data_IF_226460306756
#
_entry.id   IF_226460306756
#
_cell.length_a   1.000
_cell.length_b   1.000
_cell.length_c   1.000
_cell.angle_alpha   90.00
_cell.angle_beta   90.00
_cell.angle_gamma   90.00
#
_symmetry.space_group_name_H-M   'P 1'
#
loop_
_entity.id
_entity.type
_entity.pdbx_description
1 polymer ?
#
# COMPACT_ATOMS: atom_id res chain seq x y z
N UNK A 1 -13.32 -26.86 7.06
CA UNK A 1 -13.19 -25.15 7.65
C UNK A 1 -14.49 -24.47 7.71
N UNK A 2 -14.92 -23.81 6.67
CA UNK A 2 -16.35 -23.19 6.31
C UNK A 2 -17.32 -24.08 6.89
N UNK A 3 -17.92 -25.22 6.72
CA UNK A 3 -18.75 -25.91 7.36
C UNK A 3 -18.60 -26.32 9.08
N UNK A 4 -17.35 -25.77 9.66
CA UNK A 4 -17.68 -25.44 11.23
C UNK A 4 -17.89 -24.16 11.17
N UNK A 5 -17.35 -23.01 10.34
CA UNK A 5 -17.99 -22.12 11.14
C UNK A 5 -19.43 -21.51 11.19
N UNK A 6 -20.11 -22.07 9.97
CA UNK A 6 -21.22 -22.18 9.76
C UNK A 6 -22.48 -22.86 11.16
N UNK A 7 -21.72 -24.18 11.20
CA UNK A 7 -22.45 -24.76 12.76
C UNK A 7 -21.92 -23.77 14.24
N UNK A 8 -20.85 -23.00 13.70
CA UNK A 8 -20.73 -22.07 15.27
C UNK A 8 -21.45 -20.71 14.98
N UNK A 9 -22.09 -20.14 13.74
CA UNK A 9 -23.06 -19.32 13.39
C UNK A 9 -24.41 -19.45 13.61
N UNK A 10 -24.87 -21.08 13.32
CA UNK A 10 -26.07 -21.45 13.15
C UNK A 10 -26.23 -22.11 15.57
N UNK A 11 -24.57 -21.61 15.90
CA UNK A 11 -25.15 -22.16 17.42
C UNK A 11 -24.83 -21.04 18.28
N UNK A 12 -25.53 -19.34 17.76
CA UNK A 12 -25.07 -18.60 18.01
C UNK A 12 -23.90 -17.86 18.29
N UNK A 13 -22.60 -18.71 18.23
CA UNK A 13 -21.43 -18.40 18.75
C UNK A 13 -20.88 -17.48 17.73
N UNK A 14 -21.23 -17.54 16.46
CA UNK A 14 -20.94 -16.47 15.56
C UNK A 14 -21.69 -15.48 15.53
N UNK A 15 -22.18 -14.38 15.59
CA UNK A 15 -23.28 -13.21 15.09
C UNK A 15 -23.03 -12.97 13.43
N UNK A 16 -22.05 -12.81 13.15
CA UNK A 16 -21.50 -12.04 11.27
C UNK A 16 -19.98 -13.00 11.09
N UNK A 17 -20.78 -13.71 10.07
CA UNK A 17 -19.70 -14.62 9.09
C UNK A 17 -18.75 -13.33 8.10
N UNK A 18 -17.67 -13.61 8.17
CA UNK A 18 -17.49 -12.68 7.26
C UNK A 18 -16.26 -13.73 6.69
N UNK A 19 -15.47 -12.72 5.26
CA UNK A 19 -14.12 -13.23 4.85
C UNK A 19 -13.18 -11.96 4.61
N UNK A 20 -11.73 -12.36 4.32
CA UNK A 20 -11.12 -11.81 4.05
C UNK A 20 -10.47 -11.65 2.51
N UNK A 21 -10.23 -11.24 2.07
CA UNK A 21 -10.00 -11.82 0.34
C UNK A 21 -8.54 -9.92 -0.26
N UNK A 22 -7.30 -10.80 -0.72
CA UNK A 22 -6.61 -10.08 -1.05
C UNK A 22 -6.64 -9.86 -2.91
N UNK A 23 -6.17 -8.99 -3.17
CA UNK A 23 -6.79 -8.18 -4.53
C UNK A 23 -5.88 -8.94 -5.59
N UNK A 24 -6.93 -10.14 -5.60
CA UNK A 24 -6.40 -10.52 -7.46
C UNK A 24 -7.71 -11.07 -7.93
N UNK A 25 -8.01 -10.62 -8.60
CA UNK A 25 -9.57 -11.36 -9.52
C UNK A 25 -9.79 -12.53 -9.48
N UNK A 26 -9.14 -13.56 -10.21
CA UNK A 26 -9.26 -15.08 -9.99
C UNK A 26 -9.56 -15.49 -8.82
N UNK A 27 -8.56 -15.16 -7.49
CA UNK A 27 -8.94 -15.86 -6.42
C UNK A 27 -10.44 -15.14 -5.51
N UNK A 28 -11.04 -13.86 -5.67
CA UNK A 28 -11.86 -13.23 -5.59
C UNK A 28 -13.26 -14.05 -5.80
N UNK A 29 -13.09 -14.10 -7.28
CA UNK A 29 -14.03 -14.79 -8.10
C UNK A 29 -14.20 -16.04 -7.55
N UNK A 30 -12.93 -17.30 -7.33
CA UNK A 30 -13.16 -18.19 -6.45
C UNK A 30 -13.61 -18.01 -5.04
N UNK A 31 -13.69 -17.41 -4.33
CA UNK A 31 -14.15 -17.42 -3.23
C UNK A 31 -15.69 -16.61 -3.13
N UNK A 32 -15.76 -16.07 -4.35
CA UNK A 32 -17.59 -15.65 -4.61
C UNK A 32 -18.43 -16.55 -4.58
N UNK A 33 -17.94 -17.54 -5.34
CA UNK A 33 -18.46 -18.96 -5.17
C UNK A 33 -19.16 -19.58 -4.02
N UNK A 34 -18.37 -19.74 -3.04
CA UNK A 34 -18.90 -19.69 -1.40
C UNK A 34 -19.80 -18.78 -1.22
N UNK A 35 -19.82 -18.13 -1.55
CA UNK A 35 -21.04 -16.88 -1.35
C UNK A 35 -22.30 -17.05 -0.73
N UNK A 36 -22.62 -17.85 -2.66
CA UNK A 36 -24.19 -18.28 -2.45
C UNK A 36 -24.24 -19.94 -1.48
N UNK A 37 -23.88 -20.10 -1.02
CA UNK A 37 -23.56 -21.21 -0.05
C UNK A 37 -23.32 -20.80 1.27
N UNK A 38 -22.47 -20.05 1.65
CA UNK A 38 -22.34 -19.54 3.17
C UNK A 38 -22.47 -18.44 3.67
N UNK A 39 -23.48 -17.55 2.45
CA UNK A 39 -23.57 -16.37 2.44
C UNK A 39 -22.79 -15.28 3.86
N UNK A 40 -21.99 -15.04 3.56
CA UNK A 40 -21.08 -13.98 3.69
C UNK A 40 -21.61 -12.65 4.61
N UNK A 41 -21.82 -12.14 5.69
CA UNK A 41 -22.19 -11.02 5.99
C UNK A 41 -21.16 -9.70 5.43
N UNK A 42 -19.83 -9.65 5.42
CA UNK A 42 -19.21 -9.15 5.25
C UNK A 42 -18.35 -9.46 4.86
N UNK A 43 -17.47 -8.25 3.51
CA UNK A 43 -15.89 -9.03 3.08
C UNK A 43 -15.24 -7.80 3.40
N UNK A 44 -13.41 -8.31 3.96
CA UNK A 44 -12.88 -7.30 4.18
C UNK A 44 -11.76 -6.90 2.60
N UNK A 45 -11.82 -6.33 1.58
CA UNK A 45 -10.76 -6.08 0.95
C UNK A 45 -9.77 -5.14 1.28
N UNK A 46 -8.55 -5.07 0.37
CA UNK A 46 -7.82 -4.05 -0.20
C UNK A 46 -8.49 -3.14 -1.00
N UNK A 47 -8.85 -1.73 -0.42
CA UNK A 47 -9.09 -0.65 -1.69
C UNK A 47 -8.38 0.61 -0.43
N UNK A 48 -8.00 1.24 -1.65
CA UNK A 48 -7.71 2.93 -1.60
C UNK A 48 -7.68 3.39 -3.31
N UNK A 49 -7.83 4.57 -3.41
CA UNK A 49 -7.57 5.30 -4.66
C UNK A 49 -6.53 5.04 -5.61
N UNK A 50 -5.41 4.56 -5.11
CA UNK A 50 -4.82 4.33 -6.24
C UNK A 50 -5.13 2.99 -6.27
N UNK A 51 -5.06 1.64 -5.90
CA UNK A 51 -5.65 0.59 -6.96
C UNK A 51 -7.04 0.31 -6.97
N UNK A 52 -7.76 1.76 -6.46
CA UNK A 52 -9.13 2.09 -7.62
C UNK A 52 -8.66 1.80 -9.05
N UNK A 53 -8.23 3.23 -9.22
CA UNK A 53 -7.87 3.44 -10.68
C UNK A 53 -6.89 2.92 -11.29
N UNK A 54 -5.77 2.10 -10.67
CA UNK A 54 -4.81 1.15 -11.07
C UNK A 54 -4.59 -0.27 -11.18
N UNK A 55 -5.75 -1.04 -10.08
CA UNK A 55 -5.06 -2.03 -9.89
C UNK A 55 -7.18 -2.35 -9.72
N UNK A 56 -7.44 -3.56 -9.28
CA UNK A 56 -8.50 -4.35 -9.27
C UNK A 56 -9.38 -3.80 -8.47
N UNK A 57 -9.25 -3.30 -7.31
CA UNK A 57 -10.52 -2.69 -6.33
C UNK A 57 -11.87 -2.36 -6.57
N UNK A 58 -11.73 -1.23 -7.53
CA UNK A 58 -13.13 -1.23 -8.38
C UNK A 58 -13.87 -2.14 -8.86
N UNK A 59 -13.17 -3.09 -9.33
CA UNK A 59 -14.07 -4.41 -9.80
C UNK A 59 -14.34 -5.43 -8.87
N UNK A 60 -13.63 -5.51 -7.10
CA UNK A 60 -14.01 -6.56 -6.28
C UNK A 60 -15.05 -5.54 -5.46
N UNK A 61 -14.93 -4.15 -5.05
CA UNK A 61 -16.08 -3.56 -4.72
C UNK A 61 -17.58 -3.73 -5.37
N UNK A 62 -17.45 -3.21 -6.59
CA UNK A 62 -18.22 -3.54 -7.56
C UNK A 62 -19.06 -4.87 -7.35
N UNK A 63 -18.40 -5.71 -7.43
CA UNK A 63 -18.70 -7.16 -7.61
C UNK A 63 -19.49 -7.28 -5.79
N UNK A 64 -18.93 -7.10 -5.25
CA UNK A 64 -19.01 -6.89 -3.17
C UNK A 64 -20.87 -6.30 -3.36
N UNK A 65 -20.95 -5.13 -3.95
CA UNK A 65 -22.09 -3.75 -4.22
C UNK A 65 -23.08 -4.68 -4.95
N UNK A 66 -22.96 -4.97 -6.07
CA UNK A 66 -24.04 -6.25 -6.85
C UNK A 66 -24.54 -7.12 -5.82
N UNK A 67 -24.01 -7.97 -5.15
CA UNK A 67 -24.27 -8.44 -4.26
C UNK A 67 -25.07 -8.14 -2.82
N UNK A 68 -24.86 -6.73 -2.31
CA UNK A 68 -25.20 -6.59 -1.08
C UNK A 68 -24.06 -6.40 0.43
N UNK A 69 -23.06 -6.85 -0.69
CA UNK A 69 -22.31 -7.53 0.56
C UNK A 69 -21.67 -6.46 1.45
N UNK A 70 -21.33 -5.91 2.40
CA UNK A 70 -20.92 -5.01 3.28
C UNK A 70 -19.59 -5.07 3.40
N UNK A 71 -18.94 -3.92 3.00
CA UNK A 71 -17.60 -4.17 2.92
C UNK A 71 -16.87 -3.14 4.42
N UNK A 72 -15.44 -4.02 4.47
CA UNK A 72 -14.40 -3.60 5.34
C UNK A 72 -13.38 -3.09 4.31
N UNK A 73 -12.62 -1.86 4.83
CA UNK A 73 -11.42 -1.84 4.18
C UNK A 73 -10.04 -1.84 4.76
N UNK A 74 -9.00 -2.70 3.96
CA UNK A 74 -8.05 -2.83 4.72
C UNK A 74 -7.14 -1.82 4.02
N UNK A 75 -5.92 -1.55 4.21
CA UNK A 75 -4.86 -0.57 3.75
C UNK A 75 -5.28 0.76 2.99
N UNK A 76 -6.43 0.97 3.70
CA UNK A 76 -6.87 2.33 3.03
C UNK A 76 -5.93 3.78 2.63
N UNK A 77 -4.45 3.37 3.42
CA UNK A 77 -3.37 4.69 2.98
C UNK A 77 -2.12 3.31 2.21
N UNK A 78 -2.47 2.11 1.80
CA UNK A 78 -1.64 1.33 0.49
C UNK A 78 -0.01 0.94 2.11
N UNK A 79 -0.35 0.44 3.24
CA UNK A 79 0.43 0.41 4.33
C UNK A 79 1.15 1.52 4.36
N UNK A 80 0.97 2.93 4.48
CA UNK A 80 1.39 3.93 4.84
C UNK A 80 1.67 4.99 3.43
N UNK A 81 1.73 4.19 2.55
CA UNK A 81 2.76 4.86 1.45
C UNK A 81 1.32 6.19 0.68
N UNK A 82 0.60 6.01 1.08
CA UNK A 82 -0.55 7.11 0.56
C UNK A 82 -0.61 7.90 1.90
N UNK A 83 0.49 8.25 2.64
CA UNK A 83 0.30 9.21 3.66
C UNK A 83 1.38 9.93 3.36
N UNK A 84 3.05 9.58 2.64
CA UNK A 84 3.77 9.82 2.15
C UNK A 84 4.14 9.71 0.67
N UNK A 85 3.26 10.45 0.12
CA UNK A 85 3.64 10.45 -1.16
C UNK A 85 4.99 11.58 -1.91
N UNK A 86 5.04 11.53 -3.03
CA UNK A 86 6.14 12.12 -3.94
C UNK A 86 5.84 13.41 -4.12
N UNK A 87 6.91 14.35 -3.46
CA UNK A 87 6.50 15.63 -2.81
C UNK A 87 5.53 16.20 -3.93
N UNK A 88 6.15 16.34 -5.54
CA UNK A 88 5.05 17.25 -6.24
C UNK A 88 3.23 16.71 -6.20
N UNK A 89 3.58 15.75 -5.55
CA UNK A 89 1.63 14.84 -5.43
C UNK A 89 1.34 15.62 -3.99
N UNK A 90 2.57 15.65 -3.48
CA UNK A 90 1.94 16.34 -2.05
C UNK A 90 1.76 17.62 -1.80
N UNK A 91 2.48 18.79 -2.78
CA UNK A 91 1.91 19.48 -2.92
C UNK A 91 1.03 20.23 -3.83
N UNK A 92 0.00 19.40 -4.64
CA UNK A 92 -1.26 19.26 -5.30
C UNK A 92 -2.14 19.04 -3.96
N UNK A 93 -1.90 18.28 -3.21
CA UNK A 93 -2.97 18.07 -1.98
C UNK A 93 -3.10 19.62 -1.38
N UNK A 94 -1.96 20.00 -0.76
CA UNK A 94 -1.82 21.22 -0.05
C UNK A 94 -2.16 22.43 -0.67
N UNK A 95 -2.07 22.66 -1.91
CA UNK A 95 -2.72 23.61 -2.78
C UNK A 95 -4.53 23.17 -3.05
N UNK A 96 -5.00 22.47 -2.77
CA UNK A 96 -6.05 22.06 -3.01
C UNK A 96 -7.04 21.99 -1.50
N UNK A 97 -6.08 21.74 -0.41
CA UNK A 97 -7.16 21.44 1.09
C UNK A 97 -5.46 21.71 1.92
N UNK A 98 -5.12 23.22 2.17
CA UNK A 98 -3.90 23.41 3.17
C UNK A 98 -3.89 22.76 4.54
N UNK A 99 -4.87 22.39 4.86
CA UNK A 99 -4.91 22.27 6.36
C UNK A 99 -5.38 20.66 6.71
N UNK A 100 -5.72 19.64 4.98
CA UNK A 100 -5.86 18.35 5.26
C UNK A 100 -4.58 17.44 4.88
N UNK A 101 -4.41 16.73 6.18
CA UNK A 101 -3.25 15.56 5.82
C UNK A 101 -3.69 15.10 4.42
N UNK A 102 -2.54 14.34 3.45
CA UNK A 102 -3.06 13.80 2.34
C UNK A 102 -3.26 12.40 2.84
N UNK A 103 -3.10 11.96 4.42
CA UNK A 103 -3.96 10.30 4.52
C UNK A 103 -5.23 10.72 4.64
N UNK A 104 -5.97 12.15 5.01
CA UNK A 104 -7.40 12.05 5.09
C UNK A 104 -8.26 12.03 3.74
N UNK A 105 -7.88 12.07 2.68
CA UNK A 105 -8.01 11.97 1.32
C UNK A 105 -8.32 10.41 0.97
N UNK A 106 -7.17 9.88 1.41
CA UNK A 106 -7.51 8.12 0.98
C UNK A 106 -8.36 7.92 2.07
N UNK A 107 -8.50 8.09 3.48
CA UNK A 107 -9.64 7.93 4.19
C UNK A 107 -11.16 8.35 3.62
N UNK A 108 -11.15 9.59 3.28
CA UNK A 108 -12.07 9.96 2.85
C UNK A 108 -12.62 9.16 1.38
N UNK A 109 -11.57 8.72 0.76
CA UNK A 109 -11.90 8.02 -0.55
C UNK A 109 -13.01 6.96 -0.32
N UNK A 110 -12.42 5.89 0.96
CA UNK A 110 -12.84 4.95 1.18
C UNK A 110 -14.27 5.18 1.84
N UNK A 111 -14.58 6.05 2.67
CA UNK A 111 -15.55 6.21 3.18
C UNK A 111 -16.62 6.95 2.52
N UNK A 112 -16.35 8.01 1.05
CA UNK A 112 -17.30 8.09 0.37
C UNK A 112 -18.32 6.88 -0.71
N UNK A 113 -17.61 5.48 -0.01
CA UNK A 113 -18.36 4.31 -0.65
C UNK A 113 -19.15 3.93 0.19
N UNK A 114 -20.81 4.10 -0.60
CA UNK A 114 -21.82 3.22 0.11
C UNK A 114 -22.02 1.92 1.01
N UNK A 115 -21.17 1.30 0.58
CA UNK A 115 -21.35 -0.53 1.19
C UNK A 115 -19.59 -0.44 1.97
N UNK A 116 -19.15 1.13 2.15
CA UNK A 116 -17.97 0.62 3.17
C UNK A 116 -18.86 0.69 4.62
N UNK A 117 -18.38 -0.23 5.70
CA UNK A 117 -18.99 -0.43 7.11
C UNK A 117 -17.82 0.35 7.58
N UNK A 118 -16.38 -0.01 7.54
CA UNK A 118 -15.48 0.81 8.15
C UNK A 118 -14.24 0.28 7.53
N UNK A 119 -13.02 1.61 7.91
CA UNK A 119 -11.69 1.12 6.77
C UNK A 119 -10.55 1.15 8.49
N UNK A 120 -10.33 0.25 8.15
CA UNK A 120 -8.95 -0.11 9.15
C UNK A 120 -7.78 0.10 8.79
N UNK A 121 -7.19 1.40 10.30
CA UNK A 121 -6.51 2.01 10.18
C UNK A 121 -5.22 1.77 10.97
N UNK A 122 -4.22 1.33 11.00
CA UNK A 122 -2.81 1.14 11.32
C UNK A 122 -2.29 2.44 12.47
N UNK A 123 -3.15 2.84 13.36
CA UNK A 123 -2.38 4.13 13.67
C UNK A 123 -1.39 3.68 14.85
N UNK A 124 0.07 4.09 14.67
CA UNK A 124 1.25 3.88 15.42
C UNK A 124 1.32 5.23 16.32
N UNK A 125 1.31 6.33 16.05
CA UNK A 125 0.96 7.84 17.00
C UNK A 125 0.08 8.25 16.85
N UNK A 126 0.02 9.48 18.03
CA UNK A 126 -1.04 9.61 18.54
C UNK A 126 -1.38 10.81 17.62
N UNK A 127 -0.58 11.34 16.36
CA UNK A 127 -0.90 12.23 15.74
C UNK A 127 -2.12 11.15 14.48
N UNK A 128 -1.81 10.52 14.27
CA UNK A 128 -2.20 9.52 12.94
C UNK A 128 -3.79 8.97 14.30
N UNK A 129 -4.20 8.90 15.28
CA UNK A 129 -4.85 9.07 15.70
C UNK A 129 -6.03 10.38 15.62
N UNK A 130 -5.82 11.29 15.69
CA UNK A 130 -6.14 12.68 15.98
C UNK A 130 -6.98 13.19 14.82
N UNK A 131 -5.41 12.78 13.50
CA UNK A 131 -5.82 13.36 12.23
C UNK A 131 -7.04 12.43 11.84
N UNK A 132 -7.07 11.10 11.98
CA UNK A 132 -8.57 9.96 11.65
C UNK A 132 -9.69 10.61 12.48
N UNK A 133 -9.47 11.29 13.94
CA UNK A 133 -11.00 11.57 14.38
C UNK A 133 -10.99 12.98 13.61
N UNK A 134 -10.34 13.93 13.48
CA UNK A 134 -10.25 15.02 12.55
C UNK A 134 -11.26 14.46 11.19
N UNK A 135 -11.13 13.39 10.45
CA UNK A 135 -11.44 13.44 9.14
C UNK A 135 -13.05 12.46 9.36
N UNK A 136 -12.53 11.74 10.54
CA UNK A 136 -14.78 10.97 10.46
C UNK A 136 -14.71 11.83 11.50
N UNK A 137 -15.14 12.59 12.33
CA UNK A 137 -16.06 13.60 13.22
C UNK A 137 -16.88 14.13 12.11
N UNK A 138 -16.60 14.99 11.21
CA UNK A 138 -17.30 15.80 10.91
C UNK A 138 -16.83 15.18 8.91
N UNK A 139 -17.07 13.88 8.66
CA UNK A 139 -17.02 13.49 7.38
C UNK A 139 -17.25 14.08 6.42
N UNK A 140 -16.74 14.27 5.70
CA UNK A 140 -17.43 14.98 4.55
C UNK A 140 -17.27 13.84 3.01
N UNK A 141 -18.25 13.72 2.28
CA UNK A 141 -18.17 12.66 1.07
C UNK A 141 -17.51 13.75 0.04
N UNK A 142 -16.41 12.95 -0.56
CA UNK A 142 -15.93 13.54 -1.58
C UNK A 142 -16.62 13.97 -2.99
N UNK A 143 -16.60 15.01 -3.40
CA UNK A 143 -16.93 15.62 -4.75
C UNK A 143 -16.69 14.83 -5.94
N UNK A 144 -17.30 14.94 -7.00
CA UNK A 144 -17.04 14.11 -7.91
C UNK A 144 -15.52 14.58 -8.80
N UNK A 145 -15.59 15.89 -8.53
CA UNK A 145 -14.34 16.87 -8.96
C UNK A 145 -13.66 16.13 -7.73
N UNK A 146 -13.17 16.28 -6.75
CA UNK A 146 -11.82 15.91 -5.43
C UNK A 146 -11.98 13.96 -5.85
N UNK A 147 -12.87 13.34 -7.02
CA UNK A 147 -12.86 11.86 -7.29
C UNK A 147 -11.65 11.83 -8.63
N UNK A 148 -12.14 12.81 -9.30
CA UNK A 148 -10.87 13.65 -10.45
C UNK A 148 -9.69 13.27 -9.96
N UNK A 149 -9.30 14.43 -8.95
CA UNK A 149 -8.59 14.41 -8.51
C UNK A 149 -7.47 13.47 -7.90
N UNK A 150 -8.22 13.06 -7.58
CA UNK A 150 -8.06 11.34 -6.79
C UNK A 150 -7.21 10.28 -7.76
N UNK A 151 -8.08 10.30 -9.20
CA UNK A 151 -7.56 9.73 -10.17
C UNK A 151 -6.40 10.01 -10.95
N UNK A 152 -6.31 11.53 -10.95
CA UNK A 152 -4.93 12.18 -11.37
C UNK A 152 -4.00 11.90 -10.89
N UNK A 153 -4.01 12.05 -9.42
CA UNK A 153 -2.99 11.81 -8.25
C UNK A 153 -2.46 10.36 -8.25
N UNK A 154 -3.43 9.16 -8.38
CA UNK A 154 -3.29 7.75 -8.52
C UNK A 154 -2.37 7.48 -10.01
N UNK A 155 -2.37 8.30 -11.28
CA UNK A 155 -1.80 8.17 -12.37
C UNK A 155 -0.49 8.99 -12.25
N UNK A 156 -0.60 10.10 -11.43
CA UNK A 156 1.04 10.51 -10.97
C UNK A 156 2.03 10.12 -10.38
N UNK A 157 1.35 9.01 -9.05
CA UNK A 157 1.87 8.44 -8.17
C UNK A 157 2.66 6.98 -9.14
N UNK A 158 2.08 6.58 -10.12
CA UNK A 158 1.95 5.59 -10.83
C UNK A 158 3.55 5.55 -11.36
N UNK A 159 3.15 7.29 -11.69
CA UNK A 159 4.38 7.25 -13.13
C UNK A 159 6.09 6.86 -12.22
N UNK A 160 6.02 7.05 -10.81
CA UNK A 160 7.13 6.87 -10.40
C UNK A 160 7.50 5.66 -9.96
N UNK A 161 8.92 5.30 -9.58
CA UNK A 161 9.38 3.99 -9.64
C UNK A 161 9.31 3.22 -8.01
N UNK A 162 8.40 3.57 -7.35
CA UNK A 162 8.09 3.33 -6.65
C UNK A 162 7.90 1.11 -6.65
N UNK A 163 8.85 0.93 -5.16
CA UNK A 163 8.43 -0.30 -4.88
C UNK A 163 7.04 -1.01 -4.30
N UNK A 164 5.80 -1.50 -4.58
CA UNK A 164 4.82 -1.73 -4.08
C UNK A 164 4.57 -2.68 -2.85
N UNK A 165 5.87 -2.12 -2.12
CA UNK A 165 6.04 -2.70 -0.70
C UNK A 165 4.48 -2.44 0.42
N UNK A 166 4.05 -2.59 0.78
CA UNK A 166 3.03 -2.54 2.08
C UNK A 166 3.35 -2.74 3.56
N UNK A 167 4.71 -3.20 3.60
CA UNK A 167 5.35 -3.04 4.50
C UNK A 167 4.89 -4.51 5.88
N UNK A 168 4.05 -5.49 5.30
CA UNK A 168 3.25 -6.39 5.59
C UNK A 168 4.08 -7.20 6.38
N UNK A 169 5.74 -7.60 6.12
CA UNK A 169 6.51 -8.14 6.56
C UNK A 169 6.67 -9.99 6.25
N UNK A 170 5.21 -10.39 5.56
CA UNK A 170 4.83 -11.74 5.11
C UNK A 170 6.19 -12.56 4.60
N UNK A 171 7.24 -11.63 3.70
CA UNK A 171 8.72 -12.05 3.05
C UNK A 171 9.55 -12.30 4.13
N UNK A 172 9.32 -11.84 5.51
CA UNK A 172 10.62 -11.98 6.46
C UNK A 172 9.87 -13.67 7.33
N UNK A 173 11.29 -14.24 8.22
CA UNK A 173 12.63 -13.78 7.91
C UNK A 173 12.80 -14.35 6.48
N UNK A 174 14.11 -13.39 5.91
CA UNK A 174 14.79 -13.63 4.74
C UNK A 174 15.73 -15.21 5.43
N UNK A 175 15.65 -15.71 4.84
CA UNK A 175 17.17 -17.09 5.07
C UNK A 175 18.32 -16.65 5.01
N UNK A 176 18.69 -15.80 4.20
CA UNK A 176 19.55 -14.69 4.24
C UNK A 176 19.56 -13.75 4.73
N UNK A 177 19.04 -13.05 5.77
CA UNK A 177 19.41 -12.17 6.83
C UNK A 177 18.46 -10.67 6.01
N UNK A 178 18.44 -10.65 4.79
CA UNK A 178 17.96 -9.59 4.21
C UNK A 178 17.12 -8.64 4.93
N UNK A 179 16.91 -7.45 5.53
CA UNK A 179 15.98 -6.74 5.45
C UNK A 179 15.02 -6.39 4.30
N UNK A 180 14.71 -7.25 3.62
CA UNK A 180 13.41 -6.53 2.59
C UNK A 180 12.47 -5.68 2.90
N UNK A 181 11.74 -5.46 4.13
CA UNK A 181 10.98 -4.24 3.80
C UNK A 181 11.64 -2.87 4.12
N UNK A 182 13.03 -2.77 4.47
CA UNK A 182 13.33 -2.20 5.29
C UNK A 182 14.51 -0.89 4.08
N UNK A 183 14.76 -1.94 3.32
CA UNK A 183 14.97 -1.66 1.84
C UNK A 183 14.59 -1.00 1.07
N UNK A 184 12.96 -1.33 1.17
CA UNK A 184 11.97 -0.70 -0.13
C UNK A 184 11.12 -0.03 0.49
N UNK A 185 11.13 0.36 2.02
CA UNK A 185 10.54 1.55 2.80
C UNK A 185 11.81 3.20 2.39
N UNK A 186 13.20 2.18 2.68
CA UNK A 186 13.94 3.72 2.31
C UNK A 186 14.11 4.15 0.60
N UNK A 187 13.82 2.98 -0.11
CA UNK A 187 13.98 3.00 -1.64
C UNK A 187 12.92 4.64 -1.95
N UNK A 188 11.35 3.84 -1.89
CA UNK A 188 10.35 4.66 -1.71
C UNK A 188 10.41 5.96 -0.98
N UNK A 189 10.98 6.15 0.14
CA UNK A 189 11.16 7.36 1.26
C UNK A 189 12.13 8.20 0.11
N UNK A 190 13.22 7.70 -0.36
CA UNK A 190 14.00 8.78 -1.11
C UNK A 190 13.07 8.97 -2.35
N UNK A 191 12.62 8.26 -3.02
CA UNK A 191 12.11 8.88 -4.20
C UNK A 191 10.52 9.25 -3.94
N UNK A 192 10.49 9.38 -2.80
CA UNK A 192 9.10 10.53 -2.27
C UNK A 192 9.60 12.10 -1.76
N UNK A 193 10.85 11.68 -1.58
CA UNK A 193 12.00 13.09 -1.18
C UNK A 193 12.43 13.81 -2.42
N UNK A 194 12.49 12.64 -3.34
CA UNK A 194 13.34 13.25 -4.62
C UNK A 194 14.92 12.84 -4.63
N UNK A 195 15.33 12.26 -3.57
CA UNK A 195 16.58 12.14 -3.17
C UNK A 195 17.31 11.08 -4.36
N UNK A 196 16.59 11.00 -5.62
CA UNK A 196 17.15 9.79 -6.39
C UNK A 196 17.78 10.53 -7.64
N UNK A 197 18.96 10.34 -7.59
CA UNK A 197 20.40 10.74 -8.68
C UNK A 197 19.81 10.00 -10.14
N UNK A 198 19.13 10.50 -11.36
CA UNK A 198 19.29 10.23 -12.74
C UNK A 198 20.29 9.82 -13.63
N UNK A 199 21.60 11.05 -12.76
CA UNK A 199 22.59 11.04 -13.86
C UNK A 199 23.80 11.31 -12.70
N UNK A 200 24.97 10.96 -13.73
CA UNK A 200 26.26 11.73 -12.91
C UNK A 200 26.65 13.21 -13.32
N UNK A 201 25.79 13.74 -14.23
CA UNK A 201 25.81 14.85 -14.60
C UNK A 201 25.03 16.04 -13.76
N UNK A 202 24.34 15.17 -13.40
CA UNK A 202 22.79 16.47 -13.12
C UNK A 202 23.82 17.23 -11.94
N UNK A 203 23.32 18.32 -11.76
CA UNK A 203 24.18 19.41 -11.13
C UNK A 203 24.28 19.00 -9.12
N UNK A 204 22.97 18.25 -9.04
CA UNK A 204 23.58 18.10 -7.78
C UNK A 204 23.49 16.59 -7.18
N UNK A 205 24.35 16.09 -8.21
CA UNK A 205 24.51 14.38 -7.95
C UNK A 205 25.27 14.05 -6.82
N UNK A 206 26.37 15.00 -6.34
CA UNK A 206 27.55 14.36 -5.27
C UNK A 206 26.24 14.65 -3.91
N UNK A 207 25.63 15.76 -3.87
CA UNK A 207 24.63 15.84 -2.94
C UNK A 207 23.54 14.85 -2.99
N UNK A 208 22.90 14.08 -3.47
CA UNK A 208 21.96 13.39 -3.63
C UNK A 208 22.65 12.23 -3.41
N UNK A 209 23.65 11.85 -3.95
CA UNK A 209 24.15 10.58 -4.15
C UNK A 209 24.91 10.82 -2.81
N UNK A 210 25.95 11.75 -1.78
CA UNK A 210 25.68 11.13 -0.04
C UNK A 210 24.87 11.12 0.60
N UNK A 211 23.56 12.04 0.12
CA UNK A 211 22.00 11.69 0.84
C UNK A 211 21.12 10.48 1.34
N UNK A 212 22.00 9.80 0.00
CA UNK A 212 21.11 8.57 -0.42
C UNK A 212 22.03 7.30 0.17
N UNK A 213 23.26 7.54 0.18
CA UNK A 213 24.05 6.17 0.40
C UNK A 213 24.01 6.98 2.10
N UNK A 214 24.20 8.01 2.55
CA UNK A 214 24.11 8.07 4.15
C UNK A 214 22.80 7.78 5.01
N UNK A 215 21.89 7.86 3.74
CA UNK A 215 20.49 7.43 4.60
C UNK A 215 20.58 5.74 4.60
N UNK A 216 20.66 5.16 3.62
CA UNK A 216 20.53 3.68 3.23
C UNK A 216 21.26 2.58 4.16
N UNK A 217 22.68 3.47 4.51
CA UNK A 217 23.46 2.61 5.34
C UNK A 217 22.41 3.24 7.31
N UNK A 218 22.22 4.39 6.87
CA UNK A 218 21.07 4.34 8.64
C UNK A 218 20.16 3.85 8.90
N UNK A 219 19.39 2.67 7.36
CA UNK A 219 17.75 2.77 7.38
C UNK A 219 18.36 0.92 7.69
N UNK A 220 19.38 0.37 7.31
CA UNK A 220 19.27 -1.20 6.53
C UNK A 220 21.02 -1.23 6.89
N UNK A 221 21.55 -2.19 8.09
CA UNK A 221 22.91 -2.47 8.23
C UNK A 221 23.42 -3.34 7.04
N UNK A 222 24.59 -2.95 6.98
CA UNK A 222 25.13 -3.39 5.72
C UNK A 222 25.33 -5.01 5.66
N UNK A 223 25.14 -5.60 6.38
CA UNK A 223 25.28 -7.08 6.16
C UNK A 223 23.52 -7.65 5.93
N UNK A 224 22.86 -6.65 5.86
CA UNK A 224 20.94 -7.04 5.55
C UNK A 224 20.80 -6.02 4.33
N UNK A 225 21.72 -5.42 3.74
CA UNK A 225 21.31 -4.84 2.32
C UNK A 225 21.04 -5.78 1.03
N UNK A 226 20.50 -4.61 -0.10
CA UNK A 226 20.36 -5.80 -1.10
C UNK A 226 20.68 -6.65 -1.88
N UNK A 227 22.45 -6.52 -1.68
CA UNK A 227 23.33 -7.05 -2.70
C UNK A 227 23.74 -7.93 -1.91
N UNK A 228 24.08 -9.14 -0.91
CA UNK A 228 23.00 -9.91 -0.07
C UNK A 228 21.98 -11.03 -1.03
N UNK A 229 21.46 -10.74 -2.00
CA UNK A 229 20.18 -11.48 -2.22
C UNK A 229 20.78 -12.17 -3.57
N UNK A 230 20.35 -13.74 -2.97
CA UNK A 230 21.46 -14.67 -3.62
C UNK A 230 19.75 -15.10 -4.76
N UNK A 231 18.92 -13.95 -4.78
CA UNK A 231 17.61 -14.75 -5.88
C UNK A 231 17.38 -16.10 -5.56
N UNK A 232 16.56 -16.64 -4.35
CA UNK A 232 16.06 -17.66 -3.95
C UNK A 232 15.02 -17.94 -4.17
N UNK A 233 13.96 -16.87 -4.44
CA UNK A 233 12.54 -16.87 -4.73
C UNK A 233 11.46 -17.03 -3.25
N UNK A 234 12.05 -17.75 -2.28
CA UNK A 234 11.28 -18.11 -0.83
C UNK A 234 10.17 -16.92 -1.09
N UNK A 235 11.14 -15.62 -1.09
CA UNK A 235 9.82 -14.51 -0.42
C UNK A 235 8.74 -13.90 -1.37
N UNK A 236 9.33 -14.74 -2.71
CA UNK A 236 7.60 -14.15 -3.84
C UNK A 236 6.80 -14.48 -3.47
N UNK A 237 5.96 -16.04 -3.28
CA UNK A 237 4.87 -16.79 -2.87
C UNK A 237 4.08 -16.26 -1.99
N UNK A 238 5.05 -15.39 -0.69
CA UNK A 238 4.42 -14.76 0.26
C UNK A 238 4.06 -13.55 0.12
N UNK A 239 4.36 -12.94 -1.03
CA UNK A 239 3.93 -11.48 -1.07
C UNK A 239 2.68 -11.02 -1.79
N UNK A 240 1.81 -10.36 -0.82
CA UNK A 240 0.03 -10.41 -1.03
C UNK A 240 0.07 -9.43 -1.96
N UNK A 241 1.53 -8.60 -2.36
CA UNK A 241 1.47 -7.18 -3.13
C UNK A 241 1.79 -8.06 -4.39
N UNK A 242 2.28 -9.41 -5.10
CA UNK A 242 2.90 -10.01 -5.77
C UNK A 242 4.38 -9.35 -6.41
N UNK A 243 4.95 -8.59 -5.34
CA UNK A 243 6.26 -8.06 -5.73
C UNK A 243 7.14 -9.15 -6.35
N UNK A 244 7.94 -8.91 -7.14
CA UNK A 244 9.16 -9.90 -7.70
C UNK A 244 10.51 -9.78 -7.34
N UNK A 245 10.18 -9.40 -5.62
CA UNK A 245 11.04 -9.34 -4.75
C UNK A 245 12.49 -9.10 -5.10
N UNK A 246 13.00 -10.20 -5.71
CA UNK A 246 14.34 -10.83 -5.98
C UNK A 246 14.86 -9.38 -7.23
N UNK A 247 14.09 -9.31 -7.83
CA UNK A 247 14.29 -8.58 -9.22
C UNK A 247 14.34 -7.02 -8.71
N UNK A 248 13.27 -6.27 -7.72
CA UNK A 248 13.21 -5.11 -6.93
C UNK A 248 14.61 -4.40 -6.61
N UNK A 249 14.81 -6.12 -5.12
CA UNK A 249 16.15 -5.73 -4.59
C UNK A 249 17.33 -5.37 -5.55
N UNK A 250 17.51 -6.54 -7.10
CA UNK A 250 18.54 -6.39 -7.63
C UNK A 250 18.63 -4.65 -7.90
N UNK A 251 17.77 -4.67 -8.54
CA UNK A 251 17.50 -2.92 -9.57
C UNK A 251 17.86 -2.01 -8.37
N UNK A 252 17.30 -2.29 -7.09
CA UNK A 252 18.30 -1.20 -5.67
C UNK A 252 19.65 -1.41 -5.48
N UNK A 253 20.02 -2.56 -5.42
CA UNK A 253 21.20 -2.72 -5.71
C UNK A 253 22.49 -2.01 -6.53
N UNK A 254 21.49 -2.51 -8.13
CA UNK A 254 22.49 -1.35 -9.04
C UNK A 254 22.39 -0.02 -8.73
N UNK A 255 21.31 0.15 -8.00
CA UNK A 255 21.68 1.87 -8.41
C UNK A 255 22.23 2.00 -7.33
N UNK A 256 22.36 1.57 -6.16
CA UNK A 256 23.75 1.72 -5.05
C UNK A 256 24.71 1.97 -5.99
N UNK A 257 24.88 0.53 -6.62
CA UNK A 257 26.69 0.72 -7.14
C UNK A 257 26.84 1.62 -8.35
N UNK A 258 25.72 1.91 -9.15
CA UNK A 258 25.95 2.91 -9.78
C UNK A 258 25.98 4.16 -8.90
N UNK A 259 25.40 4.48 -7.94
CA UNK A 259 25.76 5.87 -7.15
C UNK A 259 26.96 5.77 -6.70
N UNK A 260 27.86 4.88 -6.20
CA UNK A 260 28.96 4.30 -5.55
C UNK A 260 30.21 4.90 -7.01
N UNK A 261 29.70 3.92 -7.79
CA UNK A 261 30.43 3.86 -9.31
C UNK A 261 30.74 5.01 -10.07
N UNK A 262 29.59 6.63 -9.76
CA UNK A 262 28.91 7.29 -10.50
C UNK A 262 28.59 7.02 -12.24
N UNK A 263 28.36 6.03 -12.56
CA UNK A 263 28.07 5.35 -13.69
C UNK A 263 26.29 5.28 -13.52
N UNK A 264 25.96 5.54 -14.61
CA UNK A 264 24.13 5.53 -15.15
C UNK A 264 24.06 5.05 -16.37
#
# INVERSE_FOLDING_TARGET
>A
MMDFLVREREAGRIRNLGLSVHPTRPGFDDVMTYHDKYHFDFCQIQMNYVDWYTGDAEYLYNELDKRGIPVVIMKPLLGGRLSSVPKVVAERFKEREPDASVASWAFRFCGTKPRVLTALSGMTYMEHLQDNIKTFQHFKPLTDEEMDFLKEAAGLISKYPLVACTNCQYCMPCPYGINIPGIFKHYNSCVNDGIIAQSAEQKEFRKLKRAYLTSYDKAVESIRQADHCISCNQCVPRCPQSIRIPQELRRIDRYVENLKQEKF
#
